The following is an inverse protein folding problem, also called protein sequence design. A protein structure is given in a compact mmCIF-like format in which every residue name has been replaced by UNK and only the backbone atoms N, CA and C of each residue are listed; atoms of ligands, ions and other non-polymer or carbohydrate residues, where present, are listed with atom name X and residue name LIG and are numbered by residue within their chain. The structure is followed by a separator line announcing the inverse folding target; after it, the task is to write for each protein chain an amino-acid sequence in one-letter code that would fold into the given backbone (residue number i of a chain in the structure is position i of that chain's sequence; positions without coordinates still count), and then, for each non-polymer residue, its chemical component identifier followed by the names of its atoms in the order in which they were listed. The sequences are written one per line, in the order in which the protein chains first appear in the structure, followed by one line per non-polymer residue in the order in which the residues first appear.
data_IF_158208673297
#
_entry.id   IF_158208673297
#
_cell.length_a   1.000
_cell.length_b   1.000
_cell.length_c   1.000
_cell.angle_alpha   90.00
_cell.angle_beta   90.00
_cell.angle_gamma   90.00
#
_symmetry.space_group_name_H-M   'P 1'
#
loop_
_entity.id
_entity.type
_entity.pdbx_description
1 polymer ?
#
# COMPACT_ATOMS: atom_id res chain seq x y z
N UNK A 1 -1.01 -18.01 -7.82
CA UNK A 1 -1.51 -16.66 -6.37
C UNK A 1 -0.69 -17.05 -5.15
N UNK A 2 0.59 -16.59 -4.77
CA UNK A 2 1.22 -16.68 -3.45
C UNK A 2 0.53 -15.75 -2.47
N UNK A 3 -0.05 -16.36 -0.71
CA UNK A 3 0.06 -15.28 0.01
C UNK A 3 1.31 -14.84 0.37
N UNK A 4 1.77 -13.64 1.00
CA UNK A 4 2.94 -13.74 1.36
C UNK A 4 3.78 -14.43 1.86
N UNK A 5 3.23 -15.29 2.95
CA UNK A 5 3.74 -16.58 3.48
C UNK A 5 4.35 -17.45 2.39
N UNK A 6 3.62 -17.71 1.53
CA UNK A 6 3.83 -19.06 0.54
C UNK A 6 4.97 -18.30 -0.62
N UNK A 7 4.88 -17.08 -0.71
CA UNK A 7 6.06 -15.97 -1.24
C UNK A 7 7.24 -16.72 -0.56
N UNK A 8 7.24 -16.26 0.87
CA UNK A 8 8.58 -16.89 1.47
C UNK A 8 8.82 -18.33 1.35
N UNK A 9 7.68 -19.17 1.76
CA UNK A 9 8.22 -20.50 1.80
C UNK A 9 9.17 -20.88 0.34
N UNK A 10 8.18 -20.39 -0.73
CA UNK A 10 8.87 -20.49 -2.06
C UNK A 10 10.18 -20.19 -2.14
N UNK A 11 10.32 -19.09 -2.12
CA UNK A 11 11.62 -17.90 -2.36
C UNK A 11 13.27 -18.30 -1.28
N UNK A 12 12.87 -18.57 -0.19
CA UNK A 12 13.52 -18.34 1.04
C UNK A 12 13.95 -19.66 1.55
N UNK A 13 13.20 -21.25 1.08
CA UNK A 13 13.15 -22.58 1.65
C UNK A 13 12.85 -22.23 2.52
N UNK A 14 11.94 -21.67 3.56
CA UNK A 14 11.51 -22.04 4.39
C UNK A 14 10.48 -22.82 4.62
N UNK A 15 10.03 -23.37 6.23
CA UNK A 15 9.00 -23.52 6.42
C UNK A 15 7.69 -22.96 6.64
N UNK A 16 6.47 -23.38 6.73
CA UNK A 16 5.41 -22.33 6.81
C UNK A 16 5.46 -21.68 7.88
N UNK A 17 5.71 -22.36 9.48
CA UNK A 17 6.00 -21.95 10.42
C UNK A 17 6.73 -20.17 10.26
N UNK A 18 8.17 -21.25 10.17
CA UNK A 18 9.59 -20.03 9.50
C UNK A 18 8.53 -18.66 9.03
N UNK A 19 8.35 -18.84 7.44
CA UNK A 19 7.61 -17.91 6.77
C UNK A 19 6.76 -16.77 7.70
N UNK A 20 5.80 -17.47 8.24
CA UNK A 20 4.96 -16.71 8.85
C UNK A 20 5.63 -15.76 10.32
N UNK A 21 6.53 -16.37 10.53
CA UNK A 21 7.38 -15.71 11.92
C UNK A 21 8.10 -14.17 11.07
N UNK A 22 8.75 -14.82 10.42
CA UNK A 22 9.74 -14.11 8.99
C UNK A 22 8.98 -12.70 8.72
N UNK A 23 7.90 -12.97 7.84
CA UNK A 23 6.52 -12.24 7.66
C UNK A 23 6.29 -10.84 8.86
N UNK A 24 5.89 -11.89 9.74
CA UNK A 24 5.67 -10.88 11.09
C UNK A 24 6.52 -10.11 11.73
N UNK A 25 8.18 -10.46 11.58
CA UNK A 25 9.15 -9.89 12.20
C UNK A 25 9.17 -8.31 11.56
N UNK A 26 9.06 -9.09 9.67
CA UNK A 26 9.65 -7.47 8.98
C UNK A 26 8.46 -7.01 9.04
N UNK A 27 7.17 -7.37 9.33
CA UNK A 27 5.97 -6.55 9.20
C UNK A 27 6.45 -5.62 9.75
N UNK A 28 6.39 -5.66 11.40
CA UNK A 28 6.87 -5.24 12.87
C UNK A 28 7.92 -4.42 12.65
N UNK A 29 8.81 -4.63 12.30
CA UNK A 29 9.83 -3.86 12.19
C UNK A 29 10.37 -2.56 11.63
N UNK A 30 9.69 -3.00 9.64
CA UNK A 30 9.50 -1.86 8.68
C UNK A 30 8.25 -1.23 8.26
N UNK A 31 7.26 -1.99 8.68
CA UNK A 31 5.97 -1.41 8.29
C UNK A 31 5.33 -2.09 6.93
N UNK A 32 6.82 -3.03 6.63
CA UNK A 32 5.93 -3.56 4.98
C UNK A 32 6.84 -4.31 5.22
N UNK A 33 6.85 -6.04 5.19
CA UNK A 33 7.60 -7.06 5.06
C UNK A 33 8.32 -6.95 3.69
N UNK A 34 8.24 -6.83 2.77
CA UNK A 34 9.07 -7.10 1.68
C UNK A 34 10.39 -5.90 1.88
N UNK A 35 10.36 -5.00 2.75
CA UNK A 35 11.59 -4.41 3.26
C UNK A 35 12.95 -4.99 3.65
N UNK A 36 11.66 -5.57 4.00
CA UNK A 36 12.85 -6.98 5.30
C UNK A 36 12.89 -7.81 4.29
N UNK A 37 12.44 -7.91 3.19
CA UNK A 37 12.82 -9.01 2.20
C UNK A 37 14.03 -9.02 1.04
N UNK A 38 13.63 -7.33 0.88
CA UNK A 38 14.45 -6.83 -0.08
C UNK A 38 16.19 -6.51 0.67
N UNK A 39 16.16 -5.97 1.82
CA UNK A 39 17.48 -5.71 2.62
C UNK A 39 18.39 -6.74 2.83
N UNK A 40 17.62 -7.81 3.32
CA UNK A 40 18.10 -9.32 4.18
C UNK A 40 18.08 -10.61 2.76
N UNK A 41 17.68 -10.65 1.95
CA UNK A 41 16.70 -11.44 1.10
C UNK A 41 17.71 -11.21 -0.17
N UNK A 42 17.97 -9.74 -0.85
CA UNK A 42 17.52 -9.48 -2.04
C UNK A 42 16.76 -9.87 -3.17
N UNK A 43 15.46 -9.84 -2.72
CA UNK A 43 14.36 -10.01 -3.37
C UNK A 43 14.24 -8.98 -3.74
N UNK A 44 13.89 -8.55 -5.10
CA UNK A 44 13.24 -7.59 -5.91
C UNK A 44 11.65 -7.04 -5.71
N UNK A 45 11.45 -5.94 -4.99
CA UNK A 45 10.19 -6.06 -4.66
C UNK A 45 9.04 -5.91 -5.56
N UNK A 46 9.43 -5.41 -7.24
CA UNK A 46 8.98 -5.85 -8.22
C UNK A 46 8.64 -7.13 -8.66
N UNK A 47 9.10 -8.16 -8.45
CA UNK A 47 9.39 -9.48 -8.35
C UNK A 47 8.00 -9.81 -7.33
N UNK A 48 8.26 -9.01 -5.99
CA UNK A 48 7.49 -9.92 -5.01
C UNK A 48 5.97 -9.08 -5.12
N UNK A 49 5.98 -8.18 -5.60
CA UNK A 49 4.47 -7.53 -5.92
C UNK A 49 3.63 -8.37 -7.50
N UNK A 50 4.60 -8.52 -8.41
CA UNK A 50 3.98 -9.50 -9.45
C UNK A 50 3.38 -10.47 -9.15
N UNK A 51 3.74 -11.26 -8.08
CA UNK A 51 3.74 -13.01 -7.68
C UNK A 51 2.65 -12.85 -6.58
N UNK A 52 2.56 -11.70 -6.14
CA UNK A 52 1.68 -11.36 -4.47
C UNK A 52 0.29 -10.35 -4.98
N UNK A 53 0.24 -8.93 -5.09
CA UNK A 53 -0.78 -8.02 -4.62
C UNK A 53 -0.57 -8.37 -6.36
N UNK A 54 -0.59 -8.02 -7.43
CA UNK A 54 -1.00 -8.25 -8.71
C UNK A 54 -1.94 -9.50 -9.17
N UNK A 55 -1.09 -10.26 -8.67
CA UNK A 55 -1.47 -12.11 -8.84
C UNK A 55 -3.14 -11.72 -7.99
N UNK A 56 -3.64 -11.00 -7.56
CA UNK A 56 -4.91 -11.20 -6.78
C UNK A 56 -6.08 -10.81 -7.87
N UNK A 57 -6.99 -11.84 -7.47
CA UNK A 57 -8.55 -11.72 -8.45
C UNK A 57 -9.00 -10.60 -7.58
N UNK A 58 -8.93 -9.20 -7.40
CA UNK A 58 -9.62 -8.51 -7.00
C UNK A 58 -11.13 -8.09 -7.45
N UNK A 59 -10.85 -8.62 -8.97
CA UNK A 59 -12.39 -8.38 -9.79
C UNK A 59 -13.25 -9.21 -9.16
N UNK A 60 -13.06 -10.72 -8.11
CA UNK A 60 -14.05 -11.63 -7.78
C UNK A 60 -14.42 -11.45 -6.42
N UNK A 61 -13.69 -10.05 -5.62
CA UNK A 61 -13.46 -9.98 -4.03
C UNK A 61 -14.06 -8.57 -3.98
N UNK A 62 -13.66 -7.37 -4.49
CA UNK A 62 -13.96 -6.47 -4.82
C UNK A 62 -14.94 -5.97 -5.77
N UNK A 63 -16.05 -5.00 -5.27
CA UNK A 63 -17.17 -4.97 -6.16
C UNK A 63 -17.38 -3.28 -5.68
N UNK A 64 -18.17 -2.51 -6.50
CA UNK A 64 -17.82 -1.15 -6.48
C UNK A 64 -18.92 -0.82 -4.87
N UNK A 65 -18.45 -0.16 -4.13
CA UNK A 65 -19.54 0.38 -3.04
C UNK A 65 -19.65 1.46 -2.73
N UNK A 66 -21.10 1.29 -3.01
CA UNK A 66 -22.51 2.84 -3.09
C UNK A 66 -22.08 3.60 -2.05
N UNK A 67 -21.73 2.57 -0.33
CA UNK A 67 -21.69 3.52 0.66
C UNK A 67 -20.46 4.56 0.63
N UNK A 68 -19.54 3.55 0.73
CA UNK A 68 -17.92 4.21 0.57
C UNK A 68 -18.17 5.29 -0.35
N UNK A 69 -18.47 5.07 -1.55
CA UNK A 69 -18.78 6.44 -2.37
C UNK A 69 -19.70 7.76 -2.12
N UNK A 70 -20.85 7.31 -1.64
CA UNK A 70 -21.41 8.48 -0.81
C UNK A 70 -21.28 9.00 -0.29
N UNK A 71 -20.21 8.48 1.26
CA UNK A 71 -19.29 8.76 2.04
C UNK A 71 -18.12 9.96 1.56
N UNK A 72 -17.47 9.30 0.36
CA UNK A 72 -16.40 10.51 -0.04
C UNK A 72 -17.18 11.52 -0.63
N UNK A 73 -18.08 11.53 -1.29
CA UNK A 73 -19.27 12.42 -2.10
C UNK A 73 -19.65 13.49 -1.04
N UNK A 74 -19.75 12.93 0.00
CA UNK A 74 -19.62 13.75 1.16
C UNK A 74 -19.30 14.97 1.48
N UNK A 75 -17.63 14.66 1.21
CA UNK A 75 -16.86 16.00 1.44
C UNK A 75 -16.93 16.91 0.86
N UNK A 76 -16.46 17.96 1.92
CA UNK A 76 -16.29 19.39 0.93
C UNK A 76 -14.84 19.84 0.31
N UNK A 77 -14.60 19.23 -1.00
CA UNK A 77 -13.52 18.94 -1.74
C UNK A 77 -13.16 20.64 -1.89
N UNK A 78 -14.70 22.04 -1.53
CA UNK A 78 -13.13 23.05 -2.37
C UNK A 78 -13.02 23.42 -0.07
N UNK A 79 -12.81 22.52 0.58
CA UNK A 79 -11.97 22.63 1.97
C UNK A 79 -10.97 21.38 1.88
N UNK A 80 -11.06 20.29 1.85
CA UNK A 80 -10.64 18.93 1.72
C UNK A 80 -10.06 18.46 0.33
N UNK A 81 -8.80 18.39 0.37
CA UNK A 81 -8.39 17.39 -0.83
C UNK A 81 -8.21 15.86 -0.81
N UNK A 82 -8.95 14.65 -1.09
CA UNK A 82 -8.72 13.42 -0.79
C UNK A 82 -7.48 13.40 -1.30
N UNK A 83 -7.01 12.63 -0.80
CA UNK A 83 -5.54 12.09 -1.47
C UNK A 83 -5.02 10.48 -0.44
N UNK A 84 -5.15 9.51 -1.76
CA UNK A 84 -4.74 8.09 -1.15
C UNK A 84 -2.75 7.97 -0.65
N UNK A 85 -3.15 7.50 0.52
CA UNK A 85 -1.48 7.56 1.21
C UNK A 85 -1.43 5.33 1.47
N UNK A 86 -0.62 5.25 0.60
CA UNK A 86 -0.94 3.35 0.42
C UNK A 86 0.80 2.67 0.53
N UNK A 87 1.00 1.69 1.64
CA UNK A 87 2.42 1.03 0.77
C UNK A 87 2.53 -0.11 0.48
N UNK A 88 0.95 -0.09 -0.81
CA UNK A 88 1.03 -1.01 -1.71
C UNK A 88 1.72 -0.25 -2.93
N UNK A 89 2.11 -0.90 -3.70
CA UNK A 89 2.44 -0.70 -4.81
C UNK A 89 1.22 0.47 -6.02
N UNK A 90 1.36 1.31 -6.72
CA UNK A 90 1.08 2.07 -7.64
C UNK A 90 -0.21 1.18 -8.66
N UNK A 91 -0.04 -0.47 -8.77
CA UNK A 91 -0.78 -0.71 -9.68
C UNK A 91 -1.44 -1.38 -8.93
N UNK A 92 -2.08 -1.81 -7.69
CA UNK A 92 -2.69 -2.23 -6.63
C UNK A 92 -3.67 -1.27 -6.04
N UNK A 93 -2.81 0.16 -5.72
CA UNK A 93 -3.47 0.77 -4.96
C UNK A 93 -4.67 1.68 -6.05
N UNK A 94 -4.37 1.71 -7.43
CA UNK A 94 -5.28 2.48 -8.73
C UNK A 94 -6.35 0.65 -8.45
N UNK A 95 -6.31 -0.31 -9.25
CA UNK A 95 -6.68 -1.49 -8.80
C UNK A 95 -8.24 -1.46 -8.22
N UNK A 96 -7.59 -1.51 -6.58
CA UNK A 96 -8.09 -1.46 -5.76
C UNK A 96 -9.36 0.08 -5.71
N UNK A 97 -9.52 0.94 -5.68
CA UNK A 97 -10.27 2.55 -6.00
C UNK A 97 -10.96 2.45 -7.22
N UNK A 98 -10.42 1.97 -8.16
CA UNK A 98 -11.16 1.39 -9.59
C UNK A 98 -12.26 0.60 -9.29
N UNK A 99 -11.76 -0.78 -9.15
CA UNK A 99 -12.83 -1.46 -8.48
C UNK A 99 -14.26 -1.19 -7.17
N UNK A 100 -13.81 -0.79 -6.33
CA UNK A 100 -14.50 0.07 -5.42
C UNK A 100 -15.49 1.05 -6.25
N UNK A 101 -15.47 1.65 -7.46
CA UNK A 101 -15.87 2.86 -8.07
C UNK A 101 -15.75 3.76 -7.37
N UNK A 102 -14.66 4.33 -6.96
CA UNK A 102 -14.43 5.78 -6.22
C UNK A 102 -12.61 5.98 -6.54
N UNK A 103 -12.26 5.92 -7.66
CA UNK A 103 -11.27 6.54 -7.99
C UNK A 103 -11.26 7.84 -8.57
N UNK A 104 -12.37 8.18 -9.35
CA UNK A 104 -12.86 10.09 -9.70
C UNK A 104 -12.63 10.79 -8.47
N UNK A 105 -12.80 9.81 -7.15
CA UNK A 105 -13.08 11.16 -6.08
C UNK A 105 -11.76 11.03 -5.30
N UNK A 106 -10.45 11.06 -5.43
CA UNK A 106 -8.88 11.12 -4.99
C UNK A 106 -8.44 12.01 -5.98
N UNK A 107 -7.93 13.57 -5.69
CA UNK A 107 -7.32 13.67 -6.76
C UNK A 107 -5.74 13.22 -6.88
N UNK A 108 -5.06 12.52 -6.02
CA UNK A 108 -3.96 11.22 -6.73
C UNK A 108 -3.29 10.75 -5.13
N UNK A 109 -2.51 9.85 -5.63
CA UNK A 109 -2.21 8.95 -4.82
C UNK A 109 -0.36 8.91 -4.52
N UNK A 110 -0.42 8.70 -3.15
CA UNK A 110 1.11 8.41 -2.55
C UNK A 110 0.93 7.15 -2.48
N UNK A 111 2.21 6.67 -2.82
CA UNK A 111 2.50 5.11 -2.94
C UNK A 111 3.98 4.64 -2.54
N UNK A 112 3.86 3.86 -2.02
CA UNK A 112 5.22 3.06 -1.75
C UNK A 112 5.89 2.34 -3.09
N UNK A 113 7.06 3.39 -4.01
CA UNK A 113 8.12 2.88 -4.87
C UNK A 113 8.72 1.69 -4.67
N UNK A 114 8.27 1.26 -5.30
CA UNK A 114 9.24 -0.25 -5.57
C UNK A 114 9.92 -0.92 -6.07
N UNK A 115 10.04 0.48 -7.47
CA UNK A 115 11.20 1.10 -8.12
C UNK A 115 12.47 1.36 -7.77
N UNK A 116 12.03 2.27 -6.47
CA UNK A 116 12.98 2.63 -5.75
C UNK A 116 14.01 2.19 -4.22
N UNK A 117 14.77 1.97 -4.02
CA UNK A 117 15.51 1.44 -2.76
C UNK A 117 16.19 2.40 -2.10
N UNK A 118 16.07 2.54 -0.76
CA UNK A 118 15.41 2.26 0.22
C UNK A 118 13.65 2.47 -0.07
N UNK A 119 13.17 1.43 0.73
CA UNK A 119 11.99 1.50 0.23
C UNK A 119 11.49 2.82 1.25
N UNK A 120 10.65 3.35 0.77
CA UNK A 120 10.24 4.66 1.45
C UNK A 120 8.52 4.18 2.11
N UNK A 121 7.95 3.88 3.16
CA UNK A 121 6.79 3.33 3.88
C UNK A 121 6.36 3.38 4.76
N UNK A 122 4.98 3.59 5.15
CA UNK A 122 4.01 3.56 6.69
C UNK A 122 4.83 2.71 7.30
N UNK A 123 5.12 2.84 8.78
CA UNK A 123 4.73 4.04 9.61
C UNK A 123 5.89 5.31 9.46
N UNK A 124 7.26 4.95 8.47
CA UNK A 124 8.17 6.30 8.66
C UNK A 124 7.61 7.62 8.23
N UNK A 125 8.52 8.81 9.10
CA UNK A 125 7.83 9.96 8.62
C UNK A 125 8.18 10.53 7.61
N UNK A 126 9.34 9.83 7.14
CA UNK A 126 9.38 10.22 5.99
C UNK A 126 8.51 9.45 4.58
N UNK A 127 7.88 8.48 4.58
CA UNK A 127 6.30 8.38 3.63
C UNK A 127 4.85 9.53 4.44
N UNK A 128 5.03 10.08 5.25
CA UNK A 128 4.12 10.96 5.29
C UNK A 128 4.65 12.19 4.92
N UNK A 129 5.81 13.03 5.03
CA UNK A 129 6.00 14.00 4.45
C UNK A 129 6.17 14.13 2.64
N UNK A 130 6.18 12.86 2.28
CA UNK A 130 6.36 12.36 0.82
C UNK A 130 5.10 12.96 0.51
N UNK A 131 3.68 12.50 0.83
CA UNK A 131 2.40 12.20 0.73
C UNK A 131 1.96 13.93 0.60
N UNK A 132 2.18 14.85 2.06
CA UNK A 132 2.03 15.91 1.97
C UNK A 132 2.15 16.55 0.95
N UNK A 133 3.92 16.84 0.78
CA UNK A 133 4.62 17.39 -0.35
C UNK A 133 3.71 16.83 -1.75
N UNK A 134 3.32 15.74 -2.22
CA UNK A 134 2.91 15.03 -3.34
C UNK A 134 1.18 15.76 -3.09
N UNK A 135 0.57 15.46 -2.54
CA UNK A 135 -0.62 16.15 -2.28
C UNK A 135 -0.67 17.84 -2.35
N UNK A 136 0.18 18.23 -2.03
CA UNK A 136 0.75 20.04 -2.18
C UNK A 136 -0.38 20.60 -0.31
N UNK A 137 0.33 20.04 0.44
CA UNK A 137 -0.23 20.35 1.91
C UNK A 137 0.52 21.59 2.56
N UNK A 138 -0.37 22.63 2.93
CA UNK A 138 0.42 23.52 3.33
C UNK A 138 0.98 23.59 4.48
N UNK A 139 0.74 22.56 5.62
CA UNK A 139 0.86 22.15 6.71
C UNK A 139 0.77 21.00 7.17
N UNK A 140 1.72 20.28 7.75
CA UNK A 140 1.09 18.96 8.64
C UNK A 140 -0.16 19.17 9.50
N UNK A 141 -0.21 20.51 10.39
CA UNK A 141 -1.22 20.53 11.17
C UNK A 141 -2.94 20.66 10.20
N UNK A 142 -3.01 20.93 8.75
CA UNK A 142 -3.83 21.10 7.84
C UNK A 142 -4.62 19.55 7.37
N UNK A 143 -3.66 18.22 7.71
CA UNK A 143 -3.72 17.00 7.57
C UNK A 143 -4.96 16.53 8.46
N UNK A 144 -5.43 15.79 7.63
CA UNK A 144 -6.45 14.49 8.54
C UNK A 144 -5.64 13.08 7.92
N UNK A 145 -5.66 12.67 9.08
CA UNK A 145 -5.19 11.06 8.49
C UNK A 145 -5.97 10.12 8.86
N UNK A 146 -6.82 9.06 8.20
CA UNK A 146 -7.50 8.22 8.48
C UNK A 146 -7.22 6.81 7.90
N UNK A 147 -6.57 6.36 8.42
CA UNK A 147 -5.45 4.55 8.67
C UNK A 147 -5.61 3.92 9.93
N UNK A 148 -5.01 2.83 9.88
CA UNK A 148 -4.55 2.05 10.93
C UNK A 148 -2.83 1.69 10.87
#
# INVERSE_FOLDING_TARGET
MLSSDKFFVKHLDLTTEDAHMLHQKYYKEYGLAIEGLTRHHKIDPLEFNYEVDDALPLNEILKPDPKLRKLLESLDTTKVKPWLLTNAYVSHGKRVVKLLGVEDLFEGITYCDYGQLPLVCKPSQEMYAKAEKEAGAPSTESCYFVGT
#
